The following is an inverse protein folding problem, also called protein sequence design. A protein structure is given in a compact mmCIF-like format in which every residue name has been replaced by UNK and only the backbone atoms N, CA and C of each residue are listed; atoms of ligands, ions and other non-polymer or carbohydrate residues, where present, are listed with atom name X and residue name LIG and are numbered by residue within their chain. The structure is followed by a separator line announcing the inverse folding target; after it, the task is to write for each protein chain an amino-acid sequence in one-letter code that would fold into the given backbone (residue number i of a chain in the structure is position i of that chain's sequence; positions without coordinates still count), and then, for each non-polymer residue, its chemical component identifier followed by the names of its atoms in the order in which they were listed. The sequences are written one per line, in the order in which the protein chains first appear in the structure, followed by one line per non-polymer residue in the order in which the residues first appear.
data_IF_558515819560
#
_entry.id   IF_558515819560
#
_cell.length_a   1.000
_cell.length_b   1.000
_cell.length_c   1.000
_cell.angle_alpha   90.00
_cell.angle_beta   90.00
_cell.angle_gamma   90.00
#
_symmetry.space_group_name_H-M   'P 1'
#
loop_
_entity.id
_entity.type
_entity.pdbx_description
1 polymer ?
#
# COMPACT_ATOMS: atom_id res chain seq x y z
N UNK A 1 7.74 -6.17 -2.94
CA UNK A 1 6.12 -6.30 -3.44
C UNK A 1 5.39 -5.30 -4.28
N UNK A 2 5.05 -5.21 -5.57
CA UNK A 2 4.54 -3.82 -6.24
C UNK A 2 3.05 -3.93 -5.73
N UNK A 3 2.44 -2.58 -5.43
CA UNK A 3 0.85 -2.68 -5.28
C UNK A 3 -0.01 -3.22 -6.19
N UNK A 4 0.16 -3.19 -7.34
CA UNK A 4 -0.09 -3.77 -8.40
C UNK A 4 -0.71 -5.34 -7.99
N UNK A 5 0.28 -6.14 -7.30
CA UNK A 5 0.36 -7.47 -6.76
C UNK A 5 -0.54 -7.67 -5.85
N UNK A 6 -1.31 -6.40 -5.19
CA UNK A 6 -2.32 -6.53 -3.63
C UNK A 6 -3.75 -6.22 -4.37
N UNK A 7 -3.16 -5.43 -5.47
CA UNK A 7 -4.93 -5.08 -6.25
C UNK A 7 -5.14 -5.49 -7.49
N UNK A 8 -5.00 -6.49 -8.07
CA UNK A 8 -4.72 -7.23 -9.39
C UNK A 8 -6.24 -7.07 -10.10
N UNK A 9 -6.05 -6.39 -10.94
CA UNK A 9 -7.12 -6.07 -11.80
C UNK A 9 -6.94 -6.38 -12.74
N UNK A 10 -7.89 -7.05 -13.55
CA UNK A 10 -7.80 -7.91 -14.90
C UNK A 10 -7.54 -8.74 -15.21
N UNK A 11 -6.96 -9.63 -13.75
CA UNK A 11 -6.70 -11.09 -13.71
C UNK A 11 -7.35 -11.60 -12.18
N UNK A 12 -7.86 -13.12 -13.11
CA UNK A 12 -8.55 -13.60 -11.91
C UNK A 12 -7.62 -15.33 -11.49
N UNK A 13 -7.89 -15.80 -10.31
CA UNK A 13 -7.09 -17.30 -10.36
C UNK A 13 -8.38 -17.99 -11.23
N UNK A 14 -7.41 -19.15 -11.72
CA UNK A 14 -8.11 -20.22 -12.81
C UNK A 14 -8.29 -21.41 -11.74
N UNK A 15 -9.18 -22.10 -11.11
CA UNK A 15 -8.95 -23.43 -10.77
C UNK A 15 -8.34 -24.35 -11.42
N UNK A 16 -8.80 -24.66 -12.39
CA UNK A 16 -8.36 -25.71 -13.16
C UNK A 16 -6.80 -25.82 -13.53
N UNK A 17 -6.16 -24.62 -13.51
CA UNK A 17 -4.92 -24.28 -14.14
C UNK A 17 -3.85 -24.04 -12.72
N UNK A 18 -4.77 -23.70 -11.74
CA UNK A 18 -4.36 -23.07 -10.63
C UNK A 18 -3.00 -21.88 -10.42
N UNK A 19 -3.25 -21.47 -11.18
CA UNK A 19 -2.85 -20.08 -11.79
C UNK A 19 -3.42 -18.63 -11.86
N UNK A 20 -3.04 -17.70 -11.75
CA UNK A 20 -3.34 -16.43 -12.00
C UNK A 20 -3.19 -16.30 -13.58
N UNK A 21 -4.33 -16.26 -14.03
CA UNK A 21 -4.82 -15.62 -15.64
C UNK A 21 -5.08 -14.09 -16.07
N UNK A 22 -4.62 -13.57 -16.67
CA UNK A 22 -4.83 -12.20 -17.03
C UNK A 22 -6.54 -12.42 -18.10
N UNK A 23 -7.61 -12.00 -17.23
CA UNK A 23 -8.47 -11.51 -18.12
C UNK A 23 -8.65 -10.64 -19.19
N UNK A 24 -7.74 -9.10 -19.01
CA UNK A 24 -8.30 -7.97 -19.28
C UNK A 24 -6.65 -7.24 -19.70
N UNK A 25 -6.03 -7.07 -20.40
CA UNK A 25 -4.89 -6.41 -20.33
C UNK A 25 -4.73 -4.91 -20.37
N UNK A 26 -5.78 -4.35 -20.86
CA UNK A 26 -6.23 -3.08 -20.53
C UNK A 26 -6.91 -2.88 -19.14
N UNK A 27 -7.32 -3.34 -18.09
CA UNK A 27 -7.61 -2.87 -16.60
C UNK A 27 -6.63 -3.51 -16.08
N UNK A 28 -5.41 -4.62 -16.57
CA UNK A 28 -4.45 -4.55 -16.08
C UNK A 28 -3.38 -2.95 -15.91
N UNK A 29 -3.26 -2.91 -17.14
CA UNK A 29 -2.23 -1.26 -17.72
C UNK A 29 -3.17 -0.12 -17.02
N UNK A 30 -4.57 -0.03 -16.91
CA UNK A 30 -4.98 1.24 -16.25
C UNK A 30 -5.80 1.01 -14.74
N UNK A 31 -5.08 0.28 -14.04
CA UNK A 31 -5.10 -0.28 -12.84
C UNK A 31 -5.28 0.98 -12.01
N UNK A 32 -6.13 1.63 -11.39
CA UNK A 32 -5.86 3.12 -10.41
C UNK A 32 -4.68 3.51 -10.01
N UNK A 33 -4.64 2.12 -8.91
CA UNK A 33 -2.94 2.47 -8.05
C UNK A 33 -2.15 2.57 -8.83
N UNK A 34 -2.01 1.83 -9.72
CA UNK A 34 -0.41 1.66 -10.84
C UNK A 34 -0.60 3.29 -11.49
N UNK A 35 -1.83 3.90 -12.23
CA UNK A 35 -1.63 4.66 -12.59
C UNK A 35 -1.45 6.37 -11.81
N UNK A 36 -2.02 6.79 -10.70
CA UNK A 36 -1.33 7.30 -9.54
C UNK A 36 -0.53 7.52 -9.29
N UNK A 37 -0.22 6.05 -8.83
CA UNK A 37 1.73 6.64 -8.73
C UNK A 37 2.63 6.46 -10.29
N UNK A 38 2.06 6.48 -10.91
CA UNK A 38 3.23 6.70 -11.96
C UNK A 38 3.09 7.92 -12.81
N UNK A 39 1.83 8.46 -12.66
CA UNK A 39 2.15 9.91 -12.72
C UNK A 39 2.57 10.92 -11.54
N UNK A 40 2.13 10.92 -10.60
CA UNK A 40 2.88 10.95 -9.42
C UNK A 40 4.63 11.14 -9.48
N UNK A 41 5.16 10.09 -9.98
CA UNK A 41 6.44 9.75 -9.99
C UNK A 41 7.03 10.68 -11.17
N UNK A 42 6.13 10.54 -12.34
CA UNK A 42 6.88 11.51 -13.57
C UNK A 42 6.82 13.26 -12.59
N UNK A 43 5.47 13.31 -12.42
CA UNK A 43 5.43 14.88 -12.10
C UNK A 43 6.71 15.24 -10.92
N UNK A 44 6.65 14.21 -10.10
CA UNK A 44 7.90 14.36 -9.00
C UNK A 44 9.17 14.62 -9.45
N UNK A 45 9.53 14.12 -10.79
CA UNK A 45 10.71 14.24 -11.99
C UNK A 45 10.79 15.59 -12.60
N UNK A 46 9.72 15.99 -13.02
CA UNK A 46 9.76 17.46 -13.34
C UNK A 46 9.97 18.48 -12.68
N UNK A 47 9.50 17.99 -11.01
CA UNK A 47 10.02 19.25 -10.17
C UNK A 47 11.20 19.27 -9.79
N UNK A 48 11.84 17.79 -10.24
CA UNK A 48 13.94 17.61 -10.01
C UNK A 48 13.82 18.53 -10.95
N UNK A 49 13.89 18.33 -12.45
CA UNK A 49 14.19 18.58 -13.85
C UNK A 49 14.19 20.39 -13.24
N UNK A 50 13.26 20.83 -13.02
CA UNK A 50 12.69 22.21 -12.90
C UNK A 50 13.82 23.04 -12.19
N UNK A 51 13.76 22.17 -10.57
CA UNK A 51 14.85 22.73 -9.51
C UNK A 51 16.36 23.25 -10.26
N UNK A 52 16.50 22.01 -11.07
CA UNK A 52 18.08 21.43 -11.83
C UNK A 52 18.46 22.56 -12.07
N UNK A 53 17.26 23.29 -13.73
CA UNK A 53 17.39 23.97 -14.47
C UNK A 53 17.55 25.65 -13.99
N UNK A 54 16.96 25.47 -12.68
CA UNK A 54 16.76 27.40 -11.50
C UNK A 54 17.68 27.16 -11.22
N UNK A 55 18.92 26.15 -10.47
CA UNK A 55 19.81 26.19 -9.80
C UNK A 55 21.07 26.87 -11.01
N UNK A 56 21.13 26.09 -12.13
CA UNK A 56 22.27 26.45 -12.99
C UNK A 56 21.52 27.87 -13.20
N UNK A 57 20.39 28.31 -13.94
CA UNK A 57 20.19 29.05 -14.30
C UNK A 57 20.56 30.52 -12.93
N UNK A 58 20.36 30.14 -11.60
CA UNK A 58 20.74 31.73 -10.34
C UNK A 58 22.06 31.07 -10.63
N UNK A 59 22.85 30.16 -10.84
CA UNK A 59 24.69 30.02 -10.98
C UNK A 59 25.01 30.68 -11.74
N UNK A 60 24.38 30.54 -12.95
CA UNK A 60 25.37 31.92 -14.05
C UNK A 60 24.50 33.32 -14.03
N UNK A 61 23.86 33.23 -13.49
CA UNK A 61 22.82 34.95 -12.97
C UNK A 61 23.71 35.64 -11.93
N UNK A 62 24.23 35.05 -10.93
CA UNK A 62 25.42 35.37 -9.91
C UNK A 62 26.63 35.52 -10.76
N UNK A 63 27.29 34.83 -11.40
CA UNK A 63 28.50 34.77 -12.08
C UNK A 63 28.40 36.18 -12.91
N UNK A 64 27.21 36.68 -13.30
CA UNK A 64 26.59 37.69 -14.24
C UNK A 64 27.40 37.14 -15.80
N UNK A 65 27.00 35.79 -16.13
CA UNK A 65 27.33 35.18 -17.79
C UNK A 65 25.86 34.89 -18.39
N UNK A 66 25.92 35.45 -19.38
CA UNK A 66 24.55 34.80 -20.01
C UNK A 66 23.29 35.36 -19.61
N UNK A 67 23.08 36.47 -18.92
CA UNK A 67 22.23 36.85 -18.24
C UNK A 67 20.70 36.78 -18.89
N UNK A 68 20.63 36.81 -20.59
CA UNK A 68 19.81 36.91 -21.27
C UNK A 68 18.90 35.75 -20.90
N UNK A 69 19.73 34.58 -21.27
CA UNK A 69 19.42 33.26 -21.61
C UNK A 69 18.63 33.02 -19.87
N UNK A 70 20.24 33.14 -18.92
CA UNK A 70 19.75 32.77 -17.78
C UNK A 70 18.57 32.89 -17.22
N UNK A 71 17.92 34.29 -17.39
CA UNK A 71 16.84 34.73 -16.65
C UNK A 71 15.70 34.01 -17.46
N UNK A 72 15.62 33.49 -18.80
CA UNK A 72 14.80 33.11 -19.29
C UNK A 72 14.47 31.65 -18.70
N UNK A 73 15.13 30.81 -18.83
CA UNK A 73 15.56 29.85 -18.04
C UNK A 73 15.18 29.79 -17.42
N UNK A 74 15.40 30.55 -15.81
CA UNK A 74 14.86 30.42 -14.79
C UNK A 74 13.33 30.63 -14.61
N UNK A 75 12.74 31.76 -15.48
CA UNK A 75 11.75 32.02 -15.60
C UNK A 75 10.93 30.74 -15.87
N UNK A 76 11.38 30.26 -16.72
CA UNK A 76 10.76 29.16 -17.63
C UNK A 76 10.88 27.88 -16.36
N UNK A 77 11.71 27.80 -15.71
CA UNK A 77 11.78 26.64 -14.90
C UNK A 77 11.14 26.74 -13.56
N UNK A 78 11.05 28.04 -12.95
CA UNK A 78 10.25 28.67 -11.82
C UNK A 78 8.71 27.99 -12.57
N UNK A 79 8.02 28.46 -13.32
CA UNK A 79 6.89 28.49 -14.17
C UNK A 79 6.28 27.00 -14.41
N UNK A 80 7.12 26.20 -14.75
CA UNK A 80 7.01 24.76 -14.60
C UNK A 80 7.49 24.25 -13.58
N UNK A 81 7.88 24.73 -12.45
CA UNK A 81 8.36 23.83 -11.43
C UNK A 81 7.37 24.03 -10.54
N UNK A 82 6.35 25.01 -10.69
CA UNK A 82 5.77 25.55 -9.84
C UNK A 82 4.18 24.59 -10.26
N UNK A 83 3.84 24.66 -11.47
CA UNK A 83 2.60 23.77 -11.84
C UNK A 83 3.18 22.11 -11.59
N UNK A 84 4.68 21.93 -11.37
CA UNK A 84 4.91 20.31 -10.97
C UNK A 84 4.57 20.00 -9.92
N UNK A 85 4.84 21.62 -8.77
CA UNK A 85 4.64 20.97 -7.53
C UNK A 85 3.13 20.55 -7.24
N UNK A 86 1.98 21.48 -7.50
CA UNK A 86 0.89 21.42 -7.50
C UNK A 86 0.60 20.22 -7.90
N UNK A 87 0.75 19.82 -9.41
CA UNK A 87 0.12 18.42 -9.90
C UNK A 87 1.00 17.68 -8.46
N UNK A 88 2.12 17.24 -8.04
CA UNK A 88 2.65 16.42 -7.25
C UNK A 88 2.11 16.04 -5.93
N UNK A 89 1.61 17.45 -5.42
CA UNK A 89 0.47 17.62 -4.41
C UNK A 89 -0.45 17.21 -4.31
N UNK A 90 -1.85 17.33 -5.66
CA UNK A 90 -2.65 16.65 -6.09
C UNK A 90 -3.08 15.38 -6.37
N UNK A 91 -2.06 14.62 -6.87
CA UNK A 91 -1.69 13.07 -7.31
C UNK A 91 -0.99 12.43 -5.64
N UNK A 92 -0.25 13.16 -4.85
CA UNK A 92 0.01 12.68 -3.51
C UNK A 92 -1.22 12.63 -2.53
N UNK A 93 -2.10 13.33 -2.74
CA UNK A 93 -3.35 12.87 -1.69
C UNK A 93 -4.49 12.00 -2.64
N UNK A 94 -4.10 12.35 -3.50
CA UNK A 94 -5.11 10.66 -4.66
C UNK A 94 -4.36 9.62 -4.30
N UNK A 95 -3.31 9.26 -4.10
CA UNK A 95 -2.29 8.27 -3.95
C UNK A 95 -2.62 8.00 -2.22
N UNK A 96 -2.63 8.92 -1.60
CA UNK A 96 -2.54 8.66 -0.16
C UNK A 96 -4.02 8.00 0.54
N UNK A 97 -5.38 8.13 -0.44
CA UNK A 97 -6.33 8.56 -0.72
C UNK A 97 -6.63 6.70 -1.14
N UNK A 98 -5.96 6.43 -1.96
CA UNK A 98 -6.09 4.96 -2.53
C UNK A 98 -5.70 4.10 -1.56
N UNK A 99 -4.13 4.15 -1.31
CA UNK A 99 -3.47 3.54 -0.03
C UNK A 99 -4.43 3.20 0.98
N UNK A 100 -5.09 4.04 1.45
CA UNK A 100 -5.69 4.33 2.73
C UNK A 100 -6.93 3.03 2.07
N UNK A 101 -7.79 3.03 0.95
CA UNK A 101 -8.46 2.01 0.72
C UNK A 101 -8.08 0.40 0.06
N UNK A 102 -6.80 0.25 -0.17
CA UNK A 102 -6.79 -0.70 -0.63
C UNK A 102 -5.39 -1.35 0.39
N UNK A 103 -4.79 -0.86 1.27
CA UNK A 103 -3.54 -0.96 1.92
C UNK A 103 -3.62 0.04 3.78
N UNK A 104 -5.12 -0.51 4.49
CA UNK A 104 -5.12 0.54 5.89
C UNK A 104 -3.75 -0.08 6.62
N UNK A 105 -3.68 -1.31 6.32
CA UNK A 105 -2.67 -1.80 7.85
C UNK A 105 -1.04 -0.81 7.12
N UNK A 106 -0.96 -1.11 5.89
CA UNK A 106 0.66 0.01 5.36
C UNK A 106 0.38 1.19 5.69
N UNK A 107 -0.96 2.12 5.43
CA UNK A 107 -1.27 3.39 5.96
C UNK A 107 -0.98 3.31 7.15
N UNK A 108 -1.52 2.95 8.29
CA UNK A 108 -1.51 2.96 9.97
C UNK A 108 0.11 2.59 10.58
N UNK A 109 0.43 1.89 9.51
CA UNK A 109 2.20 1.57 10.05
C UNK A 109 2.65 2.58 9.33
N UNK A 110 2.55 3.13 8.36
CA UNK A 110 3.83 4.40 8.19
C UNK A 110 3.27 5.67 8.50
N UNK A 111 1.87 6.06 9.33
CA UNK A 111 1.78 7.05 9.81
C UNK A 111 1.72 6.61 11.52
N UNK A 112 2.01 5.80 11.61
CA UNK A 112 2.40 5.14 13.47
C UNK A 112 1.40 5.33 14.00
N UNK A 113 0.03 4.91 13.35
CA UNK A 113 -0.85 4.34 14.05
C UNK A 113 -1.29 3.20 14.72
N UNK A 114 -1.30 2.95 16.17
CA UNK A 114 -0.93 1.79 16.61
C UNK A 114 -2.69 1.77 17.20
N UNK A 115 -3.76 2.49 17.66
CA UNK A 115 -5.15 2.37 17.91
C UNK A 115 -5.89 3.53 16.70
N UNK A 116 -7.13 3.07 16.63
CA UNK A 116 -8.14 3.60 15.71
C UNK A 116 -8.27 5.20 16.47
N UNK A 117 -7.81 6.16 15.36
CA UNK A 117 -8.14 7.50 16.01
C UNK A 117 -9.39 7.82 15.48
N UNK A 118 -10.09 8.85 16.52
CA UNK A 118 -11.35 8.90 16.12
C UNK A 118 -11.42 10.22 15.54
N UNK A 119 -12.72 10.61 14.47
CA UNK A 119 -12.30 11.35 14.20
C UNK A 119 -12.38 12.87 14.35
N UNK A 120 -11.92 14.14 14.40
CA UNK A 120 -11.41 14.43 13.01
C UNK A 120 -9.66 13.44 13.56
N UNK A 121 -9.45 12.58 12.90
CA UNK A 121 -7.74 12.02 12.89
C UNK A 121 -6.64 12.80 12.34
N UNK A 122 -5.84 13.13 13.69
CA UNK A 122 -4.53 13.92 13.45
C UNK A 122 -3.42 13.35 12.83
N UNK A 123 -2.72 13.86 11.93
CA UNK A 123 -1.33 13.70 11.40
C UNK A 123 -0.14 13.46 12.04
N UNK A 124 0.71 12.49 12.31
CA UNK A 124 1.87 12.56 13.02
C UNK A 124 3.11 13.23 12.14
N UNK A 125 3.55 14.57 11.84
CA UNK A 125 4.33 14.57 11.45
C UNK A 125 6.17 14.16 11.79
N UNK A 126 6.35 13.98 13.16
CA UNK A 126 6.94 13.32 13.59
C UNK A 126 6.55 12.16 14.77
N UNK A 127 6.53 10.89 14.60
CA UNK A 127 6.61 9.93 15.85
C UNK A 127 7.65 9.20 15.98
N UNK A 128 8.13 8.60 17.36
CA UNK A 128 9.21 7.87 17.82
C UNK A 128 8.20 6.37 18.61
N UNK A 129 8.36 5.29 17.17
CA UNK A 129 7.37 3.89 17.36
C UNK A 129 8.25 3.36 18.89
N UNK A 130 7.89 3.12 19.70
CA UNK A 130 8.22 1.70 20.52
C UNK A 130 7.22 0.91 20.08
N UNK A 131 7.98 -0.36 19.56
CA UNK A 131 6.88 -1.31 19.13
C UNK A 131 6.96 -2.39 20.49
N UNK A 132 7.61 -2.44 21.04
CA UNK A 132 7.02 -3.28 22.35
C UNK A 132 5.99 -2.83 22.90
N UNK A 133 5.41 -1.56 23.24
CA UNK A 133 4.91 -1.01 24.07
C UNK A 133 3.49 -0.32 23.07
N UNK A 134 3.68 -1.05 21.50
CA UNK A 134 2.46 -0.77 21.13
C UNK A 134 1.87 0.96 20.97
N UNK A 135 2.91 1.94 21.06
CA UNK A 135 2.47 3.44 21.39
C UNK A 135 3.55 4.00 20.74
N UNK A 136 3.81 5.60 20.29
CA UNK A 136 4.43 6.78 19.94
C UNK A 136 4.97 7.23 21.30
N UNK A 137 5.93 6.80 21.67
CA UNK A 137 7.06 7.71 22.80
C UNK A 137 6.39 9.22 22.89
N UNK A 138 6.52 9.97 21.55
CA UNK A 138 6.59 10.98 21.27
C UNK A 138 6.26 11.20 19.99
N UNK A 139 5.12 12.37 19.52
CA UNK A 139 4.48 12.44 18.60
C UNK A 139 4.25 14.29 18.29
N UNK A 140 4.49 14.84 17.29
CA UNK A 140 4.00 16.02 16.89
C UNK A 140 2.99 15.84 15.56
N UNK A 141 1.82 15.94 16.43
CA UNK A 141 0.34 16.19 15.46
C UNK A 141 0.02 17.00 14.94
N UNK A 142 -0.71 17.05 13.53
CA UNK A 142 -1.10 18.18 12.90
C UNK A 142 -3.08 17.68 13.13
N UNK A 143 -3.82 18.67 13.87
CA UNK A 143 -5.24 18.05 14.25
C UNK A 143 -5.51 18.11 12.50
N UNK A 144 -6.62 16.75 13.01
CA UNK A 144 -7.90 16.67 11.60
C UNK A 144 -6.88 16.60 10.25
N UNK A 145 -5.30 16.69 9.79
CA UNK A 145 -5.09 16.57 8.54
C UNK A 145 -5.09 14.92 7.85
N UNK A 146 -4.92 14.07 9.13
CA UNK A 146 -4.86 12.45 8.71
C UNK A 146 -6.38 11.92 7.99
N UNK A 147 -7.37 12.68 8.80
CA UNK A 147 -8.65 12.44 8.23
C UNK A 147 -8.86 12.51 6.89
N UNK A 148 -8.37 14.22 6.53
CA UNK A 148 -8.71 14.69 4.95
C UNK A 148 -8.21 13.59 4.52
N UNK A 149 -6.65 13.81 4.60
CA UNK A 149 -5.97 12.95 3.82
C UNK A 149 -6.43 11.12 3.23
N UNK A 150 -6.46 10.47 4.59
CA UNK A 150 -6.96 9.07 4.42
C UNK A 150 -8.15 8.70 3.93
N UNK A 151 -9.75 9.81 3.95
CA UNK A 151 -10.35 9.66 4.09
C UNK A 151 -11.26 10.51 3.13
N UNK A 152 -10.72 11.45 3.08
CA UNK A 152 -11.32 12.91 2.31
C UNK A 152 -12.73 13.56 3.46
N UNK A 153 -12.56 13.29 4.80
CA UNK A 153 -13.44 13.30 5.57
C UNK A 153 -13.52 13.78 7.20
N UNK A 154 -13.88 14.80 7.81
CA UNK A 154 -13.50 15.14 9.36
C UNK A 154 -13.97 14.46 9.77
N UNK A 155 -15.23 13.60 9.75
CA UNK A 155 -15.89 12.79 10.43
C UNK A 155 -16.20 11.10 10.54
N UNK A 156 -14.83 10.52 9.36
CA UNK A 156 -14.57 9.47 9.64
C UNK A 156 -13.47 9.20 10.57
N UNK A 157 -13.77 8.08 11.18
CA UNK A 157 -11.90 7.93 11.96
C UNK A 157 -11.24 7.01 10.92
N UNK A 158 -9.66 7.10 11.71
CA UNK A 158 -8.80 6.12 11.05
C UNK A 158 -8.36 4.97 11.35
N UNK A 159 -8.62 3.87 11.14
CA UNK A 159 -7.90 2.19 11.55
C UNK A 159 -7.08 2.41 12.11
N UNK A 160 -6.48 1.94 13.59
CA UNK A 160 -5.12 1.55 13.56
C UNK A 160 -4.72 0.50 13.39
N UNK A 161 -3.51 0.76 13.47
CA UNK A 161 -2.79 -1.36 13.59
C UNK A 161 -3.73 -2.20 14.56
N UNK A 162 -3.66 -2.02 15.87
CA UNK A 162 -4.46 -3.09 16.36
C UNK A 162 -5.74 -3.70 16.01
N UNK A 163 -6.74 -2.79 15.64
CA UNK A 163 -7.61 -2.97 14.71
C UNK A 163 -7.65 -3.72 13.59
N UNK A 164 -7.06 -3.25 12.73
CA UNK A 164 -6.84 -3.86 11.48
C UNK A 164 -5.82 -5.42 11.75
N UNK A 165 -5.15 -5.82 12.53
CA UNK A 165 -4.59 -6.68 13.07
C UNK A 165 -5.32 -7.59 13.33
N UNK A 166 -6.54 -7.47 14.32
CA UNK A 166 -7.52 -8.24 14.89
C UNK A 166 -8.48 -8.62 13.86
N UNK A 167 -8.48 -7.74 12.55
CA UNK A 167 -9.54 -8.33 11.15
C UNK A 167 -8.50 -8.77 10.56
N UNK A 168 -7.66 -9.10 10.46
CA UNK A 168 -7.27 -9.89 9.83
C UNK A 168 -6.56 -11.25 10.04
N UNK A 169 -6.74 -11.38 11.34
CA UNK A 169 -6.63 -12.80 12.22
C UNK A 169 -7.42 -13.82 11.86
N UNK A 170 -9.13 -13.52 11.30
CA UNK A 170 -9.51 -14.35 11.04
C UNK A 170 -9.77 -14.73 9.45
N UNK A 171 -8.90 -13.84 8.61
CA UNK A 171 -8.74 -13.70 7.66
C UNK A 171 -7.23 -15.03 6.99
N UNK A 172 -6.48 -14.81 8.13
CA UNK A 172 -5.77 -16.01 7.99
C UNK A 172 -6.13 -17.34 8.24
N UNK A 173 -7.07 -17.56 8.96
CA UNK A 173 -7.92 -18.42 9.29
C UNK A 173 -7.89 -19.19 8.05
N UNK A 174 -9.85 -18.12 7.20
CA UNK A 174 -10.01 -18.90 6.14
C UNK A 174 -8.74 -19.03 5.04
N UNK A 175 -7.89 -17.89 5.20
CA UNK A 175 -6.57 -18.41 4.20
C UNK A 175 -6.22 -20.00 3.85
N UNK A 176 -5.85 -20.07 5.50
CA UNK A 176 -5.18 -21.68 5.38
C UNK A 176 -6.13 -22.70 5.03
N UNK A 177 -7.49 -22.60 5.16
CA UNK A 177 -8.48 -23.49 4.83
C UNK A 177 -8.40 -23.62 3.06
N UNK A 178 -8.40 -22.53 2.81
CA UNK A 178 -8.40 -21.74 0.89
C UNK A 178 -7.21 -22.84 0.70
N UNK A 179 -5.99 -22.60 1.26
CA UNK A 179 -4.51 -23.14 0.77
C UNK A 179 -4.90 -24.75 0.82
N UNK A 180 -5.35 -25.44 1.87
CA UNK A 180 -5.56 -26.61 2.26
C UNK A 180 -6.14 -27.70 1.14
N UNK A 181 -7.10 -26.53 0.97
CA UNK A 181 -8.43 -26.84 -0.30
C UNK A 181 -7.87 -26.86 -1.65
N UNK A 182 -6.72 -25.86 -1.92
CA UNK A 182 -6.30 -26.03 -3.26
C UNK A 182 -5.56 -26.88 -3.19
N UNK A 183 -4.54 -27.33 -2.23
CA UNK A 183 -3.73 -28.58 -2.46
C UNK A 183 -4.80 -29.77 -2.20
N UNK A 184 -5.72 -30.16 -2.35
CA UNK A 184 -6.50 -31.43 -2.16
C UNK A 184 -6.92 -31.17 -3.73
N UNK A 185 -7.43 -30.24 -4.54
CA UNK A 185 -7.79 -30.12 -5.62
C UNK A 185 -6.41 -30.03 -6.61
N UNK A 186 -5.15 -29.76 -6.24
CA UNK A 186 -3.83 -30.15 -6.96
C UNK A 186 -3.66 -31.43 -6.89
N UNK A 187 -3.90 -32.37 -5.92
CA UNK A 187 -3.63 -33.96 -5.67
C UNK A 187 -5.19 -34.87 -6.66
N UNK A 188 -5.64 -33.97 -7.32
CA UNK A 188 -7.17 -34.42 -7.82
C UNK A 188 -8.35 -34.45 -7.40
N UNK A 189 -8.71 -33.81 -6.33
CA UNK A 189 -9.62 -34.40 -5.47
C UNK A 189 -10.31 -32.73 -6.07
N UNK A 190 -11.32 -32.96 -7.45
CA UNK A 190 -12.17 -32.45 -7.77
C UNK A 190 -13.58 -32.47 -7.41
N UNK A 191 -14.40 -32.90 -5.86
CA UNK A 191 -15.93 -33.59 -5.80
C UNK A 191 -16.18 -32.02 -5.79
N UNK A 192 -17.80 -31.60 -6.12
CA UNK A 192 -18.07 -30.25 -6.19
C UNK A 192 -18.12 -29.88 -5.14
N UNK A 193 -18.62 -30.40 -3.97
CA UNK A 193 -18.48 -30.16 -2.61
C UNK A 193 -16.92 -28.92 -2.46
N UNK A 194 -16.09 -29.40 -2.61
CA UNK A 194 -14.54 -28.82 -2.55
C UNK A 194 -14.18 -27.80 -3.34
N UNK A 195 -15.00 -27.81 -4.43
CA UNK A 195 -14.78 -26.38 -5.47
C UNK A 195 -15.60 -25.69 -5.14
N UNK A 196 -16.88 -25.91 -4.33
CA UNK A 196 -17.35 -24.43 -3.92
C UNK A 196 -16.58 -24.04 -2.49
N UNK A 197 -16.56 -24.86 -1.46
CA UNK A 197 -15.70 -24.60 -0.57
C UNK A 197 -14.51 -23.80 -0.57
N UNK A 198 -13.67 -23.85 -1.73
CA UNK A 198 -12.57 -23.26 -2.30
C UNK A 198 -13.17 -22.01 -2.85
N UNK A 199 -14.15 -22.05 -3.56
CA UNK A 199 -14.61 -20.44 -3.82
C UNK A 199 -14.90 -19.26 -2.78
N UNK A 200 -15.59 -20.19 -1.99
CA UNK A 200 -15.96 -19.24 -0.89
C UNK A 200 -14.99 -18.73 0.11
N UNK A 201 -13.43 -19.53 -0.16
CA UNK A 201 -12.40 -19.19 0.57
C UNK A 201 -11.62 -18.38 -0.20
N UNK A 202 -11.65 -18.70 -1.80
CA UNK A 202 -10.71 -18.00 -2.70
C UNK A 202 -10.17 -16.83 -2.12
N UNK A 203 -10.71 -15.40 -1.88
CA UNK A 203 -10.40 -14.15 -2.00
C UNK A 203 -9.60 -14.27 -0.27
N UNK A 204 -9.82 -14.84 0.16
CA UNK A 204 -8.54 -15.03 1.51
C UNK A 204 -7.19 -16.08 1.09
N UNK A 205 -7.16 -16.66 0.14
CA UNK A 205 -5.92 -17.70 -0.76
C UNK A 205 -4.76 -16.77 -0.31
N UNK A 206 -4.82 -15.93 -0.93
CA UNK A 206 -3.23 -14.91 -0.68
C UNK A 206 -2.61 -15.15 1.02
N UNK A 207 -3.66 -15.12 2.02
CA UNK A 207 -3.39 -15.22 3.50
C UNK A 207 -2.89 -16.71 3.58
N UNK A 208 -3.41 -17.42 3.17
CA UNK A 208 -2.97 -19.46 3.20
C UNK A 208 -1.28 -19.32 2.06
N UNK A 209 -1.25 -18.45 1.38
CA UNK A 209 0.07 -18.26 0.77
C UNK A 209 1.20 -17.95 1.66
N UNK A 210 0.80 -16.25 2.53
CA UNK A 210 1.53 -16.25 3.26
C UNK A 210 1.73 -17.12 4.72
N UNK A 211 0.85 -17.44 4.52
CA UNK A 211 0.87 -18.44 5.81
C UNK A 211 2.01 -19.70 5.93
N UNK A 212 2.01 -20.25 4.69
CA UNK A 212 2.40 -21.67 4.32
C UNK A 212 4.23 -20.93 4.18
N UNK A 213 4.54 -20.08 4.09
CA UNK A 213 6.39 -19.48 4.34
C UNK A 213 6.16 -19.91 5.58
N UNK A 214 5.88 -19.69 6.39
CA UNK A 214 5.66 -20.13 8.07
C UNK A 214 5.35 -20.90 8.32
N UNK A 215 4.43 -21.69 8.56
CA UNK A 215 4.21 -23.79 8.32
C UNK A 215 4.18 -24.01 6.54
N UNK A 216 5.43 -24.75 6.39
CA UNK A 216 5.12 -25.22 4.63
C UNK A 216 4.21 -26.45 5.05
N UNK A 217 4.17 -27.27 6.09
CA UNK A 217 3.13 -28.48 6.08
C UNK A 217 2.14 -28.46 6.99
N UNK A 218 1.29 -27.28 6.38
CA UNK A 218 0.39 -26.98 7.42
C UNK A 218 -0.93 -27.99 7.85
N UNK A 219 -1.03 -29.12 6.96
CA UNK A 219 -1.57 -30.63 7.89
C UNK A 219 -1.65 -31.06 8.68
N UNK A 220 0.00 -30.98 9.13
CA UNK A 220 0.42 -31.24 10.60
C UNK A 220 1.06 -30.47 11.99
N UNK A 221 0.83 -29.02 11.42
CA UNK A 221 1.18 -27.95 12.62
C UNK A 221 0.93 -28.32 13.90
N UNK A 222 1.51 -28.78 14.69
CA UNK A 222 1.15 -28.66 16.10
C UNK A 222 0.89 -26.72 16.60
N UNK A 223 -0.42 -27.08 17.57
CA UNK A 223 -0.98 -25.46 18.11
C UNK A 223 0.16 -24.27 17.84
N UNK A 224 1.10 -24.98 19.05
CA UNK A 224 2.15 -23.90 18.90
C UNK A 224 3.09 -23.59 17.71
N UNK A 225 3.62 -24.51 16.64
CA UNK A 225 4.20 -23.98 15.48
C UNK A 225 2.99 -23.43 15.02
N UNK A 226 1.70 -23.48 15.04
CA UNK A 226 0.82 -22.62 14.34
C UNK A 226 0.79 -21.49 14.56
N UNK A 227 0.96 -20.79 16.06
CA UNK A 227 0.88 -19.74 16.35
C UNK A 227 2.03 -19.07 16.67
N UNK A 228 2.86 -19.51 15.98
CA UNK A 228 4.41 -19.18 15.85
C UNK A 228 4.47 -18.64 14.21
N UNK A 229 3.71 -19.70 13.52
CA UNK A 229 3.44 -19.34 12.03
C UNK A 229 2.44 -17.89 11.58
N UNK A 230 1.29 -17.88 11.99
CA UNK A 230 0.54 -16.85 12.52
C UNK A 230 1.34 -15.53 13.16
N UNK A 231 1.96 -15.54 13.86
CA UNK A 231 2.90 -14.06 14.57
C UNK A 231 3.83 -13.97 13.25
N UNK A 232 4.78 -14.47 12.72
CA UNK A 232 5.11 -14.27 11.82
C UNK A 232 5.15 -14.17 10.55
N UNK A 233 3.32 -14.29 9.71
CA UNK A 233 2.61 -13.65 8.79
C UNK A 233 2.42 -12.68 9.70
N UNK A 234 1.82 -12.19 10.60
CA UNK A 234 1.19 -11.05 10.61
C UNK A 234 2.12 -9.88 10.96
N UNK A 235 3.44 -10.29 11.54
CA UNK A 235 4.75 -9.62 11.19
C UNK A 235 4.73 -9.35 10.18
N UNK A 236 5.21 -10.21 8.66
CA UNK A 236 5.25 -10.08 7.17
C UNK A 236 4.50 -9.06 7.06
N UNK A 237 3.26 -8.71 7.44
CA UNK A 237 2.39 -7.86 6.94
C UNK A 237 2.28 -6.09 7.51
N UNK A 238 2.97 -6.20 8.68
CA UNK A 238 3.54 -4.72 9.33
C UNK A 238 4.61 -4.76 8.73
N UNK A 239 5.50 -5.42 7.60
CA UNK A 239 6.87 -5.05 7.03
C UNK A 239 6.49 -4.74 5.82
N UNK A 240 5.92 -5.03 4.98
CA UNK A 240 5.95 -4.57 3.86
C UNK A 240 4.75 -3.81 3.31
#
# INVERSE_FOLDING_TARGET
MCIRDRYPTGAHFDIDTLRMEMTSFSELVFNPVSQVKFVHTVMAGYVTGAMFIMAISAWYLLRGRERDVALRSFAIGSVFGTLAIIGTLQLGDSSAYEVAQVQPVKLAAMEGEWQTEPAPAPFHVVAWPEQDQERNAFAIKIPALLGILATHSLDKPVPGLKNLMAETYPRLQRGRMAWLLMQEISQGNREPHVLQAFRELEGDLGYGMLLSRYAPDMNHVTAAQYQAAMRGAMKALLHH
#
